data_IF_205457605026
#
_entry.id   IF_205457605026
#
_cell.length_a   1.000
_cell.length_b   1.000
_cell.length_c   1.000
_cell.angle_alpha   90.00
_cell.angle_beta   90.00
_cell.angle_gamma   90.00
#
_symmetry.space_group_name_H-M   'P 1'
#
loop_
_entity.id
_entity.type
_entity.pdbx_description
1 polymer ?
#
# COMPACT_ATOMS: atom_id res chain seq x y z
N UNK A 1 30.32 2.68 -41.75
CA UNK A 1 30.62 1.79 -40.67
C UNK A 1 30.54 2.97 -39.38
N UNK A 2 32.12 3.55 -39.58
CA UNK A 2 32.20 4.45 -38.31
C UNK A 2 31.13 5.12 -37.28
N UNK A 3 30.38 5.77 -37.85
CA UNK A 3 29.03 6.52 -37.27
C UNK A 3 28.05 5.26 -36.86
N UNK A 4 28.10 3.93 -37.12
CA UNK A 4 27.13 2.82 -36.43
C UNK A 4 27.68 2.80 -35.63
N UNK A 5 29.35 2.26 -35.42
CA UNK A 5 29.83 1.83 -34.31
C UNK A 5 30.28 3.06 -33.96
N UNK A 6 29.92 4.22 -33.78
CA UNK A 6 29.82 5.09 -32.26
C UNK A 6 28.95 5.31 -32.33
N UNK A 7 27.68 5.56 -32.98
CA UNK A 7 26.36 5.24 -32.50
C UNK A 7 25.87 4.33 -31.26
N UNK A 8 26.52 2.41 -31.49
CA UNK A 8 26.35 1.56 -30.87
C UNK A 8 27.17 1.76 -29.86
N UNK A 9 28.56 2.12 -29.66
CA UNK A 9 29.32 2.27 -28.59
C UNK A 9 28.54 3.31 -27.04
N UNK A 10 28.28 4.22 -28.12
CA UNK A 10 27.61 5.71 -27.37
C UNK A 10 26.26 5.34 -26.84
N UNK A 11 25.47 4.06 -27.38
CA UNK A 11 24.37 2.98 -26.79
C UNK A 11 24.31 2.12 -25.48
N UNK A 12 25.95 1.51 -25.86
CA UNK A 12 25.91 0.70 -24.32
C UNK A 12 26.52 1.68 -23.60
N UNK A 13 27.21 2.81 -23.39
CA UNK A 13 27.70 3.77 -22.29
C UNK A 13 25.99 4.24 -21.87
N UNK A 14 25.36 4.99 -22.56
CA UNK A 14 24.44 5.42 -21.99
C UNK A 14 23.54 4.22 -21.02
N UNK A 15 23.27 3.04 -21.82
CA UNK A 15 22.23 2.06 -21.41
C UNK A 15 23.22 1.52 -19.64
N UNK A 16 24.65 1.87 -19.77
CA UNK A 16 25.21 1.23 -18.71
C UNK A 16 25.02 2.40 -17.48
N UNK A 17 25.27 4.03 -17.85
CA UNK A 17 25.09 5.01 -16.83
C UNK A 17 23.65 4.71 -16.73
N UNK A 18 22.53 4.54 -17.60
CA UNK A 18 20.80 4.47 -16.94
C UNK A 18 20.80 3.82 -15.87
N UNK A 19 21.41 2.37 -16.37
CA UNK A 19 21.54 1.24 -15.19
C UNK A 19 21.56 1.41 -14.01
N UNK A 20 23.26 2.15 -13.11
CA UNK A 20 23.68 2.55 -12.75
C UNK A 20 22.97 3.85 -11.86
N UNK A 21 22.55 4.60 -12.26
CA UNK A 21 21.51 5.47 -11.58
C UNK A 21 19.93 4.78 -11.44
N UNK A 22 19.59 3.92 -11.64
CA UNK A 22 18.29 3.46 -11.72
C UNK A 22 18.75 2.28 -10.83
N UNK A 23 19.48 1.53 -10.57
CA UNK A 23 19.77 0.71 -9.04
C UNK A 23 20.00 1.57 -7.92
N UNK A 24 20.96 2.83 -7.88
CA UNK A 24 21.02 3.97 -6.89
C UNK A 24 19.96 4.52 -6.26
N UNK A 25 18.81 4.85 -7.27
CA UNK A 25 17.73 5.44 -6.73
C UNK A 25 16.92 4.33 -6.28
N UNK A 26 16.95 2.79 -6.61
CA UNK A 26 16.07 1.76 -5.90
C UNK A 26 16.47 1.19 -4.62
N UNK A 27 17.66 1.36 -4.47
CA UNK A 27 18.09 0.95 -3.12
C UNK A 27 18.08 2.21 -2.14
N UNK A 28 17.98 3.47 -2.66
CA UNK A 28 17.67 4.24 -1.79
C UNK A 28 16.16 4.73 -1.60
N UNK A 29 15.30 4.39 -2.25
CA UNK A 29 13.82 4.18 -2.28
C UNK A 29 13.29 2.84 -1.03
N UNK A 30 13.73 1.64 -1.66
CA UNK A 30 14.23 0.62 -0.61
C UNK A 30 14.56 0.86 0.79
N UNK A 31 15.52 1.80 1.03
CA UNK A 31 16.52 2.27 2.29
C UNK A 31 15.48 2.86 3.29
N UNK A 32 14.20 3.90 2.52
CA UNK A 32 13.27 5.15 2.69
C UNK A 32 12.44 4.15 2.92
N UNK A 33 12.24 3.21 2.65
CA UNK A 33 10.97 2.33 2.68
C UNK A 33 10.80 1.07 4.04
N UNK A 34 12.05 0.60 4.26
CA UNK A 34 12.19 0.08 5.69
C UNK A 34 11.73 -1.60 5.65
N UNK A 35 12.10 -1.70 7.02
CA UNK A 35 13.03 -3.19 7.53
C UNK A 35 13.91 -4.02 6.66
N UNK A 36 14.71 -4.23 7.47
CA UNK A 36 16.15 -4.69 7.64
C UNK A 36 15.76 -5.92 6.11
N UNK A 37 15.44 -6.89 6.62
CA UNK A 37 14.80 -8.65 5.91
C UNK A 37 14.46 -7.98 4.49
N UNK A 38 13.34 -7.03 4.37
CA UNK A 38 12.39 -6.43 3.36
C UNK A 38 13.87 -5.91 2.22
N UNK A 39 15.25 -5.12 2.63
CA UNK A 39 16.05 -4.90 2.12
C UNK A 39 16.94 -5.72 1.49
N UNK A 40 17.23 -6.54 2.56
CA UNK A 40 18.15 -7.73 2.22
C UNK A 40 17.80 -8.56 1.28
N UNK A 41 16.34 -9.23 1.00
CA UNK A 41 15.73 -9.67 0.10
C UNK A 41 16.01 -9.18 -1.03
N UNK A 42 15.40 -7.46 -1.38
CA UNK A 42 15.65 -6.86 -2.83
C UNK A 42 16.88 -6.64 -3.18
N UNK A 43 18.12 -6.51 -1.94
CA UNK A 43 19.78 -6.68 -2.50
C UNK A 43 20.07 -7.50 -3.26
N UNK A 44 19.82 -8.93 -2.49
CA UNK A 44 20.12 -9.98 -3.36
C UNK A 44 19.57 -10.02 -4.80
N UNK A 45 18.09 -9.44 -5.09
CA UNK A 45 17.94 -9.59 -6.62
C UNK A 45 18.78 -8.96 -7.33
N UNK A 46 18.88 -7.47 -6.81
CA UNK A 46 19.53 -6.21 -7.39
C UNK A 46 21.31 -7.30 -7.99
N UNK A 47 21.80 -7.81 -6.79
CA UNK A 47 23.16 -8.51 -7.04
C UNK A 47 23.04 -8.96 -8.10
N UNK A 48 22.32 -9.90 -8.12
CA UNK A 48 22.17 -11.02 -9.46
C UNK A 48 21.43 -10.52 -10.91
N UNK A 49 20.69 -9.03 -10.55
CA UNK A 49 20.87 -8.75 -12.32
C UNK A 49 22.09 -7.63 -12.20
N UNK A 50 23.01 -7.11 -11.31
CA UNK A 50 24.10 -6.56 -11.77
C UNK A 50 24.78 -7.98 -12.43
N UNK A 51 25.29 -8.90 -11.87
CA UNK A 51 25.52 -9.87 -12.63
C UNK A 51 25.40 -10.24 -13.96
N UNK A 52 24.17 -10.11 -14.10
CA UNK A 52 23.41 -10.74 -15.37
C UNK A 52 23.54 -9.48 -16.30
N UNK A 53 23.66 -8.00 -15.92
CA UNK A 53 24.38 -6.72 -16.75
C UNK A 53 25.64 -6.87 -17.00
N UNK A 54 26.65 -6.93 -16.26
CA UNK A 54 28.06 -6.87 -16.45
C UNK A 54 28.20 -8.00 -17.46
N UNK A 55 27.47 -9.79 -17.46
CA UNK A 55 27.63 -10.45 -18.27
C UNK A 55 27.37 -10.25 -19.32
N UNK A 56 26.24 -9.91 -19.88
CA UNK A 56 26.01 -8.84 -21.05
C UNK A 56 26.74 -7.89 -21.18
N UNK A 57 27.34 -6.90 -21.12
CA UNK A 57 28.35 -5.74 -20.86
C UNK A 57 29.72 -6.59 -21.46
N UNK A 58 29.83 -7.24 -20.72
CA UNK A 58 31.33 -8.40 -21.30
C UNK A 58 31.22 -8.87 -22.50
N UNK A 59 30.54 -9.53 -22.53
CA UNK A 59 29.72 -10.37 -24.10
C UNK A 59 29.56 -9.46 -25.69
N UNK A 60 29.18 -7.66 -24.87
CA UNK A 60 29.36 -7.05 -25.90
C UNK A 60 30.58 -6.15 -26.12
N UNK A 61 31.16 -6.50 -25.28
CA UNK A 61 32.64 -5.84 -25.09
C UNK A 61 33.71 -6.67 -25.86
N UNK A 62 33.53 -8.27 -26.07
CA UNK A 62 33.93 -9.50 -26.78
C UNK A 62 34.02 -8.84 -28.29
N UNK A 63 34.72 -9.69 -29.03
CA UNK A 63 34.59 -9.54 -30.67
C UNK A 63 34.11 -10.53 -31.14
N UNK A 64 32.56 -10.42 -30.57
CA UNK A 64 31.71 -11.83 -31.00
C UNK A 64 30.49 -11.22 -31.95
N UNK A 65 29.98 -12.11 -33.08
CA UNK A 65 29.37 -12.05 -34.06
C UNK A 65 28.53 -10.62 -33.73
N UNK A 66 28.30 -9.45 -34.63
CA UNK A 66 27.27 -7.94 -34.74
C UNK A 66 25.99 -8.43 -34.18
N UNK A 67 25.31 -9.70 -34.67
CA UNK A 67 24.19 -10.08 -34.39
C UNK A 67 23.79 -10.19 -32.83
N UNK A 68 25.02 -10.99 -32.18
CA UNK A 68 25.01 -10.82 -31.15
C UNK A 68 25.12 -9.78 -30.14
N UNK A 69 26.05 -8.18 -30.90
CA UNK A 69 26.53 -7.44 -29.92
C UNK A 69 25.09 -6.60 -30.08
N UNK A 70 24.07 -6.73 -30.61
CA UNK A 70 23.07 -6.01 -30.82
C UNK A 70 21.58 -6.54 -29.96
N UNK A 71 21.86 -7.67 -29.73
CA UNK A 71 21.07 -8.78 -28.91
C UNK A 71 21.31 -8.07 -27.50
N UNK A 72 22.37 -8.07 -27.00
CA UNK A 72 22.58 -7.49 -25.57
C UNK A 72 22.15 -6.30 -25.48
N UNK A 73 22.72 -5.00 -26.46
CA UNK A 73 22.08 -3.86 -26.82
C UNK A 73 20.55 -3.80 -26.31
N UNK A 74 19.77 -4.88 -27.08
CA UNK A 74 18.16 -4.93 -27.14
C UNK A 74 17.78 -5.33 -25.26
N UNK A 75 18.61 -6.52 -24.86
CA UNK A 75 18.63 -7.11 -23.60
C UNK A 75 18.61 -5.70 -22.02
N UNK A 76 19.68 -4.96 -22.62
CA UNK A 76 19.96 -4.27 -21.86
C UNK A 76 19.11 -3.41 -21.53
N UNK A 77 18.30 -2.70 -22.66
CA UNK A 77 17.63 -1.61 -23.00
C UNK A 77 15.90 -2.52 -21.58
N UNK A 78 15.64 -3.88 -22.23
CA UNK A 78 14.60 -4.29 -21.69
C UNK A 78 15.14 -4.40 -19.85
N UNK A 79 15.90 -4.50 -19.48
CA UNK A 79 16.35 -4.75 -18.00
C UNK A 79 15.99 -3.43 -17.74
N UNK A 80 16.86 -2.30 -18.53
CA UNK A 80 16.45 -0.90 -18.19
C UNK A 80 15.02 -0.40 -17.82
N UNK A 81 13.98 -0.65 -18.57
CA UNK A 81 12.84 -0.07 -18.74
C UNK A 81 12.42 -1.37 -17.27
N UNK A 82 12.79 -2.42 -17.22
CA UNK A 82 11.77 -3.35 -16.36
C UNK A 82 12.33 -2.76 -14.64
N UNK A 83 13.73 -2.04 -14.90
CA UNK A 83 14.28 -1.36 -13.45
C UNK A 83 13.17 0.00 -13.44
N UNK A 84 13.29 0.58 -14.41
CA UNK A 84 12.39 2.23 -14.61
C UNK A 84 10.98 1.72 -14.07
N UNK A 85 10.09 0.65 -14.28
CA UNK A 85 9.13 0.12 -14.35
C UNK A 85 8.98 0.27 -12.40
N UNK A 86 9.85 -1.15 -12.30
CA UNK A 86 10.11 -1.01 -10.79
C UNK A 86 10.48 0.35 -9.69
N UNK A 87 11.20 1.21 -9.89
CA UNK A 87 10.86 2.84 -9.39
C UNK A 87 10.10 3.61 -9.46
N UNK A 88 9.36 3.23 -10.54
CA UNK A 88 7.68 3.88 -10.56
C UNK A 88 6.85 3.04 -9.34
N UNK A 89 6.84 1.94 -9.44
CA UNK A 89 6.24 1.19 -8.59
C UNK A 89 7.09 1.52 -7.10
N UNK A 90 8.05 1.77 -6.67
CA UNK A 90 8.41 1.99 -5.59
C UNK A 90 8.78 3.35 -5.32
N UNK A 91 8.80 4.32 -6.04
CA UNK A 91 8.08 5.65 -5.98
C UNK A 91 6.65 6.32 -5.05
N UNK A 92 5.59 5.10 -5.62
CA UNK A 92 4.01 5.72 -5.20
C UNK A 92 4.23 4.80 -3.62
N UNK A 93 4.89 3.26 -3.61
CA UNK A 93 5.08 2.72 -2.53
C UNK A 93 5.34 3.56 -1.29
N UNK A 94 6.45 4.34 -1.28
CA UNK A 94 6.73 5.18 -0.56
C UNK A 94 5.96 6.00 0.29
N UNK A 95 5.20 6.85 -0.04
CA UNK A 95 4.21 7.83 0.57
C UNK A 95 2.98 6.68 0.62
N UNK A 96 2.60 5.83 0.43
CA UNK A 96 1.91 5.20 0.85
C UNK A 96 2.13 4.36 2.16
N UNK A 97 3.17 3.25 2.19
CA UNK A 97 4.06 2.96 3.63
C UNK A 97 4.21 4.51 4.41
N UNK A 98 4.28 5.03 4.57
CA UNK A 98 4.89 6.20 5.96
C UNK A 98 3.41 6.83 6.04
N UNK A 99 2.25 6.69 5.13
CA UNK A 99 0.88 6.93 5.71
C UNK A 99 0.77 6.07 6.39
N UNK A 100 0.69 4.61 6.13
CA UNK A 100 0.71 3.73 7.15
C UNK A 100 1.30 3.97 8.50
N UNK A 101 2.68 3.88 8.44
CA UNK A 101 3.25 4.09 9.66
C UNK A 101 3.11 5.44 10.70
N UNK A 102 2.49 6.37 9.75
CA UNK A 102 1.84 7.65 10.67
C UNK A 102 0.86 7.18 11.36
N UNK A 103 0.19 6.45 10.84
CA UNK A 103 -1.03 5.83 11.38
C UNK A 103 -0.79 4.39 13.07
N UNK A 104 0.03 4.23 12.66
CA UNK A 104 1.25 3.17 13.94
C UNK A 104 1.42 4.06 15.06
N UNK A 105 2.40 4.56 14.79
CA UNK A 105 3.69 5.81 15.48
C UNK A 105 2.99 6.86 16.25
N UNK A 106 1.28 6.86 16.14
CA UNK A 106 0.60 8.28 16.67
C UNK A 106 -0.41 8.09 16.52
N UNK A 107 -1.31 8.90 17.18
CA UNK A 107 -3.04 9.45 17.27
C UNK A 107 -3.68 9.26 15.18
N UNK A 108 -3.76 8.00 14.57
CA UNK A 108 -4.42 8.38 13.69
C UNK A 108 -4.78 9.20 13.45
N UNK A 109 -4.78 10.48 12.32
CA UNK A 109 -5.88 11.22 12.23
C UNK A 109 -7.04 10.83 10.59
N UNK A 110 -8.08 11.46 10.88
CA UNK A 110 -8.88 11.02 9.77
C UNK A 110 -8.19 11.64 8.33
N UNK A 111 -7.26 12.71 8.51
CA UNK A 111 -6.27 12.80 7.20
C UNK A 111 -5.03 12.09 7.18
N UNK A 112 -5.01 11.37 7.95
CA UNK A 112 -3.76 9.94 7.62
C UNK A 112 -4.13 9.16 7.05
N UNK A 113 -5.92 8.67 7.41
CA UNK A 113 -6.21 7.58 6.90
C UNK A 113 -6.56 7.86 5.45
N UNK A 114 -7.19 8.99 5.04
CA UNK A 114 -7.80 9.69 3.90
C UNK A 114 -6.58 9.84 2.87
N UNK A 115 -5.00 9.72 3.74
CA UNK A 115 -3.95 9.67 2.76
C UNK A 115 -3.60 8.19 2.22
N UNK A 116 -3.53 7.32 3.51
CA UNK A 116 -3.20 5.91 3.35
C UNK A 116 -4.21 5.69 2.15
N UNK A 117 -5.61 5.52 2.42
CA UNK A 117 -6.64 5.22 1.61
C UNK A 117 -6.44 5.72 -0.27
N UNK A 118 -6.24 6.86 -0.62
CA UNK A 118 -5.60 7.54 -1.30
C UNK A 118 -4.28 7.42 -2.04
N UNK A 119 -3.49 7.36 -1.35
CA UNK A 119 -2.52 6.45 -1.78
C UNK A 119 -2.09 4.92 -1.82
N UNK A 120 -2.74 4.38 -1.02
CA UNK A 120 -3.17 2.79 -1.48
C UNK A 120 -3.73 2.41 -2.52
N UNK A 121 -4.75 3.19 -2.83
CA UNK A 121 -5.60 2.81 -4.43
C UNK A 121 -5.02 3.02 -5.52
N UNK A 122 -3.80 3.99 -5.31
CA UNK A 122 -2.58 4.45 -6.34
C UNK A 122 -1.33 3.70 -6.84
N UNK A 123 -1.24 3.19 -5.58
CA UNK A 123 -0.01 2.35 -5.20
C UNK A 123 -0.24 1.26 -6.14
N UNK A 124 -1.64 0.32 -5.38
CA UNK A 124 -2.37 -0.85 -6.00
C UNK A 124 -2.73 -0.90 -7.50
N UNK A 125 -3.32 0.12 -7.93
CA UNK A 125 -3.31 0.20 -9.68
C UNK A 125 -2.52 0.42 -10.48
N UNK A 126 -0.88 0.67 -9.66
CA UNK A 126 -0.13 1.14 -10.81
C UNK A 126 0.81 -0.35 -10.39
N UNK A 127 0.60 -1.09 -9.74
CA UNK A 127 0.98 -2.34 -9.09
C UNK A 127 0.24 -3.06 -10.09
N UNK A 128 -0.94 -3.45 -9.98
CA UNK A 128 -1.36 -5.04 -10.72
C UNK A 128 -2.06 -4.24 -12.57
N UNK A 129 -1.71 -2.83 -12.98
CA UNK A 129 -1.54 -2.34 -13.95
C UNK A 129 -1.79 -3.74 -15.52
N UNK A 130 -0.54 -3.93 -15.34
CA UNK A 130 -0.21 -5.13 -16.23
C UNK A 130 -0.78 -6.79 -15.84
N UNK A 131 -1.11 -7.05 -14.55
CA UNK A 131 -1.92 -8.20 -14.59
C UNK A 131 -3.20 -7.67 -14.85
N UNK A 132 -3.84 -6.31 -14.79
CA UNK A 132 -5.34 -6.21 -15.03
C UNK A 132 -5.32 -6.82 -16.48
N UNK A 133 -4.73 -6.47 -17.34
CA UNK A 133 -4.53 -6.57 -19.13
C UNK A 133 -5.03 -8.23 -19.31
N UNK A 134 -4.02 -9.19 -18.70
CA UNK A 134 -4.23 -10.59 -18.02
C UNK A 134 -5.50 -11.40 -17.69
N UNK A 135 -6.36 -10.37 -16.63
CA UNK A 135 -7.51 -11.12 -16.04
C UNK A 135 -9.01 -11.48 -16.79
N UNK A 136 -8.55 -11.45 -17.91
CA UNK A 136 -10.22 -11.88 -18.86
C UNK A 136 -11.24 -10.79 -18.28
N UNK A 137 -11.12 -10.43 -17.35
CA UNK A 137 -11.69 -9.19 -16.82
C UNK A 137 -11.51 -7.36 -17.61
N UNK A 138 -12.69 -6.76 -17.59
CA UNK A 138 -12.26 -5.08 -17.64
C UNK A 138 -11.74 -4.78 -16.80
N UNK A 139 -10.14 -4.22 -17.41
CA UNK A 139 -9.26 -3.49 -16.59
C UNK A 139 -9.32 -2.50 -15.56
N UNK A 140 -9.99 -1.95 -15.58
CA UNK A 140 -10.44 -0.49 -14.55
C UNK A 140 -12.07 -1.08 -13.38
N UNK A 141 -12.29 -2.13 -14.35
CA UNK A 141 -13.34 -3.00 -12.57
C UNK A 141 -12.10 -3.86 -12.06
N UNK A 142 -11.57 -4.79 -12.71
CA UNK A 142 -10.26 -5.11 -11.50
C UNK A 142 -9.55 -4.61 -10.97
N UNK A 143 -8.53 -3.36 -11.16
CA UNK A 143 -8.05 -2.64 -10.82
C UNK A 143 -8.70 -1.76 -9.63
N UNK A 144 -10.10 -1.67 -9.55
CA UNK A 144 -10.75 -0.71 -8.89
C UNK A 144 -11.09 -1.58 -7.39
N UNK A 145 -11.35 -3.31 -8.04
CA UNK A 145 -11.50 -4.26 -6.84
C UNK A 145 -10.68 -4.49 -5.96
N UNK A 146 -9.25 -4.46 -6.78
CA UNK A 146 -8.11 -4.97 -6.34
C UNK A 146 -7.38 -4.48 -5.45
N UNK A 147 -7.80 -2.83 -5.79
CA UNK A 147 -7.20 -1.50 -5.22
C UNK A 147 -7.86 -1.72 -4.16
N UNK A 148 -9.16 -1.69 -3.81
CA UNK A 148 -9.68 -1.12 -2.57
C UNK A 148 -9.63 -2.54 -1.49
N UNK A 149 -9.83 -3.65 -2.01
CA UNK A 149 -9.86 -4.71 -1.38
C UNK A 149 -8.23 -4.74 -0.89
N UNK A 150 -7.19 -5.05 -1.26
CA UNK A 150 -5.60 -5.04 -0.69
C UNK A 150 -5.49 -3.65 -0.07
N UNK A 151 -6.10 -2.82 -0.26
CA UNK A 151 -5.97 -1.88 1.06
C UNK A 151 -6.42 -1.84 2.02
N UNK A 152 -7.80 -2.28 2.21
CA UNK A 152 -8.72 -2.56 2.97
C UNK A 152 -7.76 -3.69 3.92
N UNK A 153 -7.52 -4.67 3.63
CA UNK A 153 -6.47 -5.65 4.12
C UNK A 153 -4.68 -5.46 4.65
N UNK A 154 -4.44 -4.19 4.14
CA UNK A 154 -3.07 -3.71 4.46
C UNK A 154 -3.72 -2.73 5.58
N UNK A 155 -4.77 -2.24 5.90
CA UNK A 155 -4.94 -1.11 6.75
C UNK A 155 -5.81 -2.04 8.23
N UNK A 156 -5.91 -2.79 7.68
CA UNK A 156 -6.39 -3.86 8.92
C UNK A 156 -5.36 -4.30 10.01
N UNK A 157 -4.27 -5.54 8.99
CA UNK A 157 -3.05 -5.60 9.50
C UNK A 157 -2.01 -4.85 10.38
N UNK A 158 -2.44 -3.26 9.86
CA UNK A 158 -1.99 -2.22 10.48
C UNK A 158 -2.79 -1.79 11.93
N UNK A 159 -3.89 -1.83 11.66
CA UNK A 159 -4.74 -1.92 13.07
C UNK A 159 -4.60 -2.95 13.90
N UNK A 160 -4.42 -3.99 13.08
CA UNK A 160 -4.25 -5.44 14.13
C UNK A 160 -2.98 -5.70 14.92
N UNK A 161 -1.99 -4.88 14.47
CA UNK A 161 -0.71 -4.91 14.67
C UNK A 161 -0.96 -3.58 16.09
N UNK A 162 -1.19 -2.79 16.10
CA UNK A 162 -1.31 -1.52 16.55
C UNK A 162 -1.79 -2.09 18.35
N UNK A 163 -2.89 -2.91 18.72
CA UNK A 163 -3.43 -3.74 19.10
C UNK A 163 -3.98 -5.08 19.17
N UNK A 164 -2.90 -5.74 19.34
CA UNK A 164 -2.91 -7.27 19.54
C UNK A 164 -4.24 -7.99 20.39
N UNK A 165 -4.88 -7.36 21.18
CA UNK A 165 -6.25 -7.85 21.79
C UNK A 165 -7.34 -7.15 21.21
N UNK A 166 -7.53 -5.98 20.01
CA UNK A 166 -8.80 -5.69 19.34
C UNK A 166 -8.46 -6.22 17.69
N UNK A 167 -8.77 -7.43 17.28
CA UNK A 167 -8.81 -8.11 16.04
C UNK A 167 -8.84 -7.15 14.78
N UNK A 168 -9.70 -6.38 15.12
CA UNK A 168 -10.45 -5.42 14.31
C UNK A 168 -11.29 -4.11 14.53
N UNK A 169 -10.48 -3.12 14.26
CA UNK A 169 -11.20 -1.58 14.79
C UNK A 169 -12.09 -1.61 16.28
N UNK A 170 -10.66 -1.76 17.11
CA UNK A 170 -10.73 -1.22 18.21
C UNK A 170 -11.62 -0.37 18.62
N UNK A 171 -12.52 -0.17 20.56
CA UNK A 171 -13.18 0.43 20.93
C UNK A 171 -12.92 1.61 20.96
N UNK A 172 -11.68 2.06 20.95
CA UNK A 172 -10.22 3.33 21.40
C UNK A 172 -10.82 3.98 19.97
N UNK A 173 -10.83 3.72 18.18
CA UNK A 173 -10.91 3.87 17.07
C UNK A 173 -12.18 4.31 16.99
N UNK A 174 -13.43 3.42 17.65
CA UNK A 174 -14.97 4.07 17.90
C UNK A 174 -14.92 5.00 18.30
N UNK A 175 -14.27 5.32 19.67
CA UNK A 175 -14.50 6.43 20.60
C UNK A 175 -13.68 7.62 20.14
N UNK A 176 -12.98 7.61 19.27
CA UNK A 176 -12.07 9.04 18.70
C UNK A 176 -12.79 9.36 17.48
N UNK A 177 -13.62 8.88 16.67
CA UNK A 177 -14.56 8.99 15.67
C UNK A 177 -15.61 9.54 16.51
N UNK A 178 -16.19 9.18 17.52
CA UNK A 178 -17.60 9.74 18.06
C UNK A 178 -16.95 11.13 18.42
N UNK A 179 -15.99 11.23 19.00
CA UNK A 179 -15.28 12.36 19.78
C UNK A 179 -14.91 13.81 18.61
N UNK A 180 -14.88 13.03 17.43
CA UNK A 180 -14.44 13.79 16.25
C UNK A 180 -15.53 14.56 15.31
N UNK A 181 -16.77 13.60 14.96
CA UNK A 181 -17.87 14.02 15.05
C UNK A 181 -18.65 14.55 16.03
N UNK A 182 -18.57 14.63 17.28
CA UNK A 182 -18.94 15.63 18.22
C UNK A 182 -18.45 17.04 17.91
N UNK A 183 -17.12 17.38 17.39
CA UNK A 183 -16.38 18.60 17.41
C UNK A 183 -16.61 19.11 16.09
N UNK A 184 -16.81 18.50 15.28
CA UNK A 184 -17.38 18.77 13.90
C UNK A 184 -18.48 19.74 13.87
N UNK A 185 -19.14 18.75 14.46
CA UNK A 185 -20.91 18.93 14.66
C UNK A 185 -20.96 20.46 15.25
N UNK A 186 -20.60 21.50 15.04
CA UNK A 186 -21.18 23.13 15.05
C UNK A 186 -22.73 23.44 15.34
N UNK A 187 -23.70 22.64 15.25
CA UNK A 187 -24.98 22.59 15.49
C UNK A 187 -25.90 22.55 17.02
N UNK A 188 -24.55 21.61 17.77
CA UNK A 188 -24.99 21.30 18.96
C UNK A 188 -24.45 22.47 19.67
N UNK A 189 -25.51 23.05 20.71
CA UNK A 189 -25.95 23.35 21.95
C UNK A 189 -23.94 22.93 22.88
N UNK A 190 -23.71 23.89 23.67
CA UNK A 190 -22.46 23.52 24.08
C UNK A 190 -22.60 22.72 25.39
N UNK A 191 -23.20 23.16 25.69
CA UNK A 191 -23.79 22.26 27.33
C UNK A 191 -24.30 20.62 27.03
N UNK A 192 -24.99 20.26 25.66
CA UNK A 192 -24.90 19.14 25.58
C UNK A 192 -23.91 18.56 24.45
N UNK A 193 -23.06 19.46 24.11
CA UNK A 193 -21.76 18.71 23.89
C UNK A 193 -21.01 18.35 25.03
N UNK A 194 -20.75 19.27 25.66
CA UNK A 194 -19.76 18.54 27.18
C UNK A 194 -20.42 17.54 27.44
N UNK A 195 -21.51 17.75 27.63
CA UNK A 195 -22.38 15.86 28.56
C UNK A 195 -22.27 14.89 27.57
N UNK A 196 -21.97 14.63 25.80
CA UNK A 196 -22.06 13.79 25.36
C UNK A 196 -20.40 13.78 25.24
N UNK A 197 -19.54 14.49 25.15
CA UNK A 197 -17.98 14.46 25.38
C UNK A 197 -17.67 13.32 26.49
N UNK A 198 -18.45 13.95 27.91
CA UNK A 198 -18.31 12.64 29.01
C UNK A 198 -18.80 11.91 29.03
N UNK A 199 -19.74 11.06 28.29
CA UNK A 199 -20.33 9.33 27.80
C UNK A 199 -19.38 9.06 26.81
N UNK A 200 -18.90 9.90 26.25
CA UNK A 200 -18.00 9.38 25.05
C UNK A 200 -16.68 8.74 25.73
N UNK A 201 -16.10 9.82 26.38
CA UNK A 201 -15.02 9.52 27.24
C UNK A 201 -15.11 8.56 28.43
N UNK A 202 -16.50 8.09 29.31
CA UNK A 202 -16.96 7.19 29.90
C UNK A 202 -16.88 5.96 29.41
N UNK A 203 -17.54 5.98 28.12
CA UNK A 203 -17.41 4.65 27.36
C UNK A 203 -16.25 4.00 27.04
N UNK A 204 -14.88 5.01 26.36
CA UNK A 204 -13.70 4.56 26.28
C UNK A 204 -13.04 4.03 27.97
N UNK A 205 -13.62 4.29 28.45
CA UNK A 205 -13.07 4.12 29.84
C UNK A 205 -13.34 2.33 30.37
N UNK A 206 -14.55 2.09 30.13
CA UNK A 206 -15.09 1.18 30.44
C UNK A 206 -14.37 -0.44 29.75
N UNK A 207 -13.62 -1.65 30.93
CA UNK A 207 -12.90 -2.57 30.00
C UNK A 207 -14.02 -3.19 28.93
N UNK A 208 -15.76 -3.53 29.82
CA UNK A 208 -16.63 -4.09 28.95
C UNK A 208 -16.66 -3.76 28.19
N UNK A 209 -17.19 -2.46 27.83
CA UNK A 209 -17.91 -2.09 26.66
C UNK A 209 -16.98 -1.85 25.52
N UNK A 210 -15.52 -1.94 25.65
CA UNK A 210 -14.82 -1.54 24.68
C UNK A 210 -14.46 -2.91 24.64
N UNK A 211 -14.49 -4.31 24.81
CA UNK A 211 -14.50 -6.00 24.86
C UNK A 211 -15.47 -5.74 23.76
N UNK A 212 -17.21 -5.73 24.23
CA UNK A 212 -18.55 -5.94 23.13
C UNK A 212 -17.98 -4.91 22.07
N UNK A 213 -17.87 -3.86 21.92
CA UNK A 213 -17.86 -2.82 20.71
C UNK A 213 -16.42 -3.51 19.92
N UNK A 214 -15.91 -4.13 20.67
CA UNK A 214 -14.28 -5.07 19.56
C UNK A 214 -15.43 -6.18 18.93
N UNK A 215 -16.22 -7.07 19.60
CA UNK A 215 -16.68 -7.96 19.18
C UNK A 215 -17.55 -7.69 18.17
N UNK A 216 -18.49 -6.91 18.44
CA UNK A 216 -19.51 -6.54 17.68
C UNK A 216 -19.27 -5.77 16.51
N UNK A 217 -17.89 -4.63 15.91
CA UNK A 217 -17.16 -4.29 15.12
C UNK A 217 -16.76 -5.47 14.42
N UNK A 218 -15.52 -6.64 14.90
CA UNK A 218 -15.69 -7.81 14.47
C UNK A 218 -15.73 -8.59 13.47
N UNK A 219 -17.64 -8.61 14.54
CA UNK A 219 -18.66 -9.99 13.65
C UNK A 219 -19.12 -9.09 12.40
N UNK A 220 -19.13 -7.67 12.66
CA UNK A 220 -19.97 -6.78 11.44
C UNK A 220 -18.71 -6.34 10.07
N UNK A 221 -17.21 -6.94 10.42
CA UNK A 221 -16.66 -6.72 9.27
C UNK A 221 -16.28 -8.19 8.54
N UNK A 222 -16.13 -9.24 9.73
CA UNK A 222 -15.98 -10.77 9.65
C UNK A 222 -17.69 -11.61 9.09
N UNK A 223 -18.10 -11.25 9.64
CA UNK A 223 -19.49 -12.08 9.18
C UNK A 223 -20.66 -11.66 9.41
N UNK A 224 -21.38 -10.63 9.15
CA UNK A 224 -22.54 -9.85 9.29
C UNK A 224 -23.97 -10.44 9.13
N UNK A 225 -23.88 -11.72 8.74
CA UNK A 225 -25.10 -12.27 9.04
C UNK A 225 -25.13 -13.13 10.24
N UNK A 226 -24.27 -13.46 10.60
CA UNK A 226 -24.42 -13.90 12.29
C UNK A 226 -24.68 -12.52 13.40
N UNK A 227 -24.79 -11.42 12.75
CA UNK A 227 -25.44 -9.85 13.75
C UNK A 227 -26.69 -10.15 14.10
N UNK A 228 -27.25 -10.47 12.38
CA UNK A 228 -28.85 -10.97 12.23
C UNK A 228 -29.25 -11.36 13.19
N UNK A 229 -28.67 -13.00 13.10
CA UNK A 229 -29.23 -14.09 14.10
C UNK A 229 -29.30 -13.81 15.45
N UNK A 230 -28.01 -12.77 15.98
CA UNK A 230 -27.65 -12.61 17.82
C UNK A 230 -28.51 -11.37 17.64
N UNK A 231 -29.29 -10.85 17.38
CA UNK A 231 -30.62 -10.51 18.19
C UNK A 231 -30.54 -8.87 17.31
N UNK A 232 -29.87 -8.88 16.62
CA UNK A 232 -29.92 -7.43 15.69
C UNK A 232 -31.39 -7.01 14.73
N UNK A 233 -31.54 -8.27 14.35
CA UNK A 233 -33.07 -8.21 13.49
C UNK A 233 -34.40 -7.59 14.52
N UNK A 234 -33.95 -8.22 16.06
CA UNK A 234 -35.31 -7.58 17.09
C UNK A 234 -35.39 -6.08 16.86
N UNK A 235 -33.34 -5.27 17.09
CA UNK A 235 -33.32 -3.94 17.68
C UNK A 235 -33.82 -3.35 16.31
N UNK A 236 -33.79 -4.28 15.37
CA UNK A 236 -33.83 -3.08 13.87
C UNK A 236 -35.38 -3.47 13.48
N UNK A 237 -36.13 -4.48 14.11
CA UNK A 237 -37.48 -4.48 13.67
C UNK A 237 -38.51 -3.32 14.96
N UNK A 238 -37.58 -3.54 16.22
CA UNK A 238 -38.15 -2.01 16.88
C UNK A 238 -37.39 -0.90 16.80
N UNK A 239 -36.54 -0.75 15.26
CA UNK A 239 -36.39 0.87 15.34
C UNK A 239 -36.70 1.05 14.08
N UNK A 240 -38.08 0.21 13.45
CA UNK A 240 -39.00 0.56 12.43
C UNK A 240 -38.21 0.15 11.07
N UNK A 241 -36.86 -0.19 10.95
CA UNK A 241 -35.91 -0.12 10.04
C UNK A 241 -36.30 -1.58 8.83
N UNK A 242 -36.64 -2.66 9.89
CA UNK A 242 -36.87 -3.73 8.73
C UNK A 242 -38.46 -4.01 9.17
N UNK A 243 -39.08 -4.81 8.13
CA UNK A 243 -40.78 -5.13 8.43
C UNK A 243 -40.87 -6.72 8.82
#
# INVERSE_FOLDING_TARGET
>A
MLNQLAQMDMSIYFQSVVFLIFIAILLRLHWKIGSFMHVASAIVKYVVLICIFIYIFLNWASDVNPSLRNSSLLIMTLINIYLLWHIIISSVELPYRRALRSCVDGVCTMTDLEQAFNNGKRYYKIRYLWTSLGSGVAPWRFLRGIAAERTRDDLHRVFVGLDPKSSIFGSSLFNHFLLQQLDADKSMDAAKRAERRRAIEFLGSDPWLSEKTGEFLNHLLATPEGLLEKGLKDTLQDAGKIA
#
